data_IF_472528556971
#
_entry.id   IF_472528556971
#
_cell.length_a   1.000
_cell.length_b   1.000
_cell.length_c   1.000
_cell.angle_alpha   90.00
_cell.angle_beta   90.00
_cell.angle_gamma   90.00
#
_symmetry.space_group_name_H-M   'P 1'
#
loop_
_entity.id
_entity.type
_entity.pdbx_description
1 polymer ?
#
# COMPACT_ATOMS: atom_id res chain seq x y z
N UNK A 1 -9.51 18.76 -6.23
CA UNK A 1 -9.30 17.27 -5.73
C UNK A 1 -9.86 17.39 -3.86
N UNK A 2 -10.45 16.28 -3.50
CA UNK A 2 -11.06 16.39 -2.14
C UNK A 2 -9.55 16.22 -1.14
N UNK A 3 -10.12 16.73 -0.02
CA UNK A 3 -8.77 17.35 0.75
C UNK A 3 -9.41 16.95 2.25
N UNK A 4 -8.78 15.62 3.50
CA UNK A 4 -9.70 15.20 4.01
C UNK A 4 -8.49 16.27 5.20
N UNK A 5 -8.69 17.07 6.26
CA UNK A 5 -7.50 17.21 7.12
C UNK A 5 -7.70 16.36 8.45
N UNK A 6 -6.72 16.83 9.31
CA UNK A 6 -6.26 16.03 10.54
C UNK A 6 -6.90 14.90 10.69
N UNK A 7 -7.31 14.17 9.78
CA UNK A 7 -7.79 12.05 9.76
C UNK A 7 -6.40 11.99 10.34
N UNK A 8 -4.77 11.65 9.88
CA UNK A 8 -3.68 11.05 10.59
C UNK A 8 -3.03 12.12 10.82
N UNK A 9 -2.09 11.89 11.72
CA UNK A 9 -1.34 12.27 12.09
C UNK A 9 0.30 11.61 12.02
N UNK A 10 1.36 12.69 11.91
CA UNK A 10 2.79 12.19 11.56
C UNK A 10 3.18 12.78 12.88
N UNK A 11 4.01 12.08 13.63
CA UNK A 11 4.31 12.13 14.78
C UNK A 11 3.76 13.14 16.13
N UNK A 12 2.62 13.12 15.49
CA UNK A 12 1.29 13.74 17.04
C UNK A 12 1.02 14.44 16.24
N UNK A 13 1.53 15.16 14.51
CA UNK A 13 1.32 16.38 13.65
C UNK A 13 0.16 16.00 13.22
N UNK A 14 -0.59 17.16 13.11
CA UNK A 14 -2.07 16.67 12.11
C UNK A 14 -1.68 17.39 10.70
N UNK A 15 -2.18 16.13 9.95
CA UNK A 15 -1.95 16.29 8.86
C UNK A 15 -3.00 15.69 7.38
N UNK A 16 -3.01 16.06 6.49
CA UNK A 16 -4.19 16.10 5.50
C UNK A 16 -3.93 15.32 4.59
N UNK A 17 -4.65 14.61 3.98
CA UNK A 17 -4.76 13.52 2.66
C UNK A 17 -5.52 14.02 1.91
N UNK A 18 -5.32 13.85 0.76
CA UNK A 18 -5.55 14.35 -0.72
C UNK A 18 -6.60 13.21 -1.35
N UNK A 19 -7.58 12.68 -1.52
CA UNK A 19 -7.63 11.91 -2.62
C UNK A 19 -9.56 11.67 -1.55
N UNK A 20 -10.23 10.54 -2.07
CA UNK A 20 -11.07 9.71 -1.30
C UNK A 20 -10.84 8.99 -0.60
N UNK A 21 -11.81 8.96 0.79
CA UNK A 21 -12.04 7.70 1.82
C UNK A 21 -12.47 6.57 0.98
N UNK A 22 -11.16 5.61 1.17
CA UNK A 22 -11.83 4.31 0.62
C UNK A 22 -12.69 3.57 1.92
N UNK A 23 -13.93 2.35 1.21
CA UNK A 23 -14.68 2.07 2.11
C UNK A 23 -14.75 0.64 1.66
N UNK A 24 -14.43 -0.17 2.58
CA UNK A 24 -15.18 -1.99 2.52
C UNK A 24 -16.48 -1.84 1.29
N UNK A 25 -16.29 -2.45 0.34
CA UNK A 25 -17.10 -2.87 -0.72
C UNK A 25 -17.08 -1.79 -1.68
N UNK A 26 -16.27 -0.78 -1.07
CA UNK A 26 -16.14 0.00 -2.81
C UNK A 26 -15.68 -1.07 -3.83
N UNK A 27 -15.59 -0.04 -5.26
CA UNK A 27 -14.72 -0.71 -6.17
C UNK A 27 -13.31 -0.20 -6.27
N UNK A 28 -12.21 -1.17 -6.52
CA UNK A 28 -10.89 -0.70 -6.22
C UNK A 28 -10.77 0.25 -7.32
N UNK A 29 -10.16 1.11 -6.86
CA UNK A 29 -9.53 2.30 -8.21
C UNK A 29 -8.82 1.96 -8.55
N UNK A 30 -8.31 2.17 -9.84
CA UNK A 30 -7.55 1.39 -11.08
C UNK A 30 -6.17 2.81 -10.14
N UNK A 31 -4.54 2.45 -10.49
CA UNK A 31 -3.56 3.01 -10.45
C UNK A 31 -3.08 2.38 -11.61
N UNK A 32 -1.65 3.39 -11.36
CA UNK A 32 -0.80 3.30 -12.74
C UNK A 32 0.58 3.21 -11.90
N UNK A 33 1.38 2.05 -11.55
CA UNK A 33 2.43 2.15 -10.91
C UNK A 33 3.51 1.54 -11.64
N UNK A 34 5.36 2.16 -11.26
CA UNK A 34 6.15 1.33 -11.83
C UNK A 34 7.16 0.06 -11.11
N UNK A 35 7.39 -0.71 -11.67
CA UNK A 35 8.31 -1.76 -10.85
C UNK A 35 9.68 -1.17 -11.13
N UNK A 36 10.12 -2.14 -10.24
CA UNK A 36 11.86 -2.07 -10.11
C UNK A 36 12.76 -1.86 -11.53
N UNK A 37 11.88 -2.39 -13.01
CA UNK A 37 12.05 -2.08 -13.78
C UNK A 37 11.74 -1.12 -14.71
N UNK A 38 11.02 -0.13 -13.97
CA UNK A 38 10.28 0.88 -14.61
C UNK A 38 9.54 0.67 -15.70
N UNK A 39 9.15 -0.68 -15.29
CA UNK A 39 7.52 -0.75 -16.43
C UNK A 39 6.36 -0.52 -15.80
N UNK A 40 5.52 -0.01 -16.56
CA UNK A 40 4.16 0.06 -15.82
C UNK A 40 3.31 -1.14 -15.41
N UNK A 41 2.46 -1.17 -14.52
CA UNK A 41 1.79 -2.13 -13.97
C UNK A 41 0.35 -1.15 -13.44
N UNK A 42 -0.82 -1.43 -13.81
CA UNK A 42 -1.86 -0.95 -13.09
C UNK A 42 -2.71 -2.24 -12.41
N UNK A 43 -4.52 -1.93 -11.68
CA UNK A 43 -4.54 -2.65 -11.18
C UNK A 43 -5.28 -4.21 -11.97
N UNK A 44 -5.34 -3.74 -13.30
CA UNK A 44 -5.63 -4.90 -13.96
C UNK A 44 -4.58 -6.25 -14.44
N UNK A 45 -3.22 -5.32 -14.39
CA UNK A 45 -2.40 -6.33 -14.05
C UNK A 45 -2.71 -7.65 -13.27
N UNK A 46 -3.79 -7.71 -12.30
CA UNK A 46 -3.48 -8.63 -11.23
C UNK A 46 -4.59 -9.07 -11.16
N UNK A 47 -5.48 -8.91 -12.23
CA UNK A 47 -7.27 -8.90 -12.06
C UNK A 47 -7.25 -10.63 -11.80
N UNK A 48 -8.20 -10.96 -11.08
CA UNK A 48 -8.38 -12.44 -10.80
C UNK A 48 -7.81 -12.85 -9.27
N UNK A 49 -6.90 -12.08 -8.87
CA UNK A 49 -5.82 -12.42 -7.73
C UNK A 49 -6.83 -11.10 -6.58
N UNK A 50 -6.62 -11.96 -5.34
CA UNK A 50 -6.51 -11.31 -4.18
C UNK A 50 -5.27 -10.36 -3.94
N UNK A 51 -5.57 -9.46 -3.86
CA UNK A 51 -4.41 -8.22 -3.39
C UNK A 51 -4.42 -7.68 -2.16
N UNK A 52 -3.36 -7.59 -1.61
CA UNK A 52 -2.37 -7.19 -0.49
C UNK A 52 -2.01 -5.76 -0.65
N UNK A 53 -2.50 -4.65 -0.72
CA UNK A 53 -2.11 -3.38 -0.69
C UNK A 53 -1.03 -2.97 0.11
N UNK A 54 -0.01 -2.78 0.68
CA UNK A 54 1.02 -2.37 1.88
C UNK A 54 1.24 -1.42 1.18
N UNK A 55 0.79 -0.06 2.10
CA UNK A 55 1.37 1.23 1.81
C UNK A 55 2.13 1.72 2.86
N UNK A 56 3.30 2.46 2.83
CA UNK A 56 4.42 3.45 3.59
C UNK A 56 4.40 4.09 2.91
N UNK A 57 5.32 5.57 4.25
CA UNK A 57 5.93 6.51 3.75
C UNK A 57 7.14 6.33 2.55
N UNK A 58 7.79 5.47 3.51
CA UNK A 58 8.82 5.25 2.38
C UNK A 58 9.89 3.88 2.96
N UNK A 59 9.96 2.96 2.51
CA UNK A 59 11.25 1.66 2.98
C UNK A 59 12.49 2.34 3.65
N UNK A 60 12.56 3.52 3.79
CA UNK A 60 13.79 3.55 4.52
C UNK A 60 13.68 4.37 5.94
N UNK A 61 12.38 3.96 6.50
CA UNK A 61 12.12 4.00 8.12
C UNK A 61 11.68 2.79 8.18
N UNK A 62 12.07 2.98 9.83
CA UNK A 62 11.70 1.68 10.55
C UNK A 62 10.99 0.79 10.37
N UNK A 63 9.49 1.35 10.80
CA UNK A 63 8.23 0.97 10.84
C UNK A 63 8.07 0.33 9.04
N UNK A 64 8.52 1.14 8.34
CA UNK A 64 8.10 0.54 6.69
C UNK A 64 8.44 -0.82 5.97
N UNK A 65 9.98 -0.46 7.06
CA UNK A 65 10.73 -1.62 6.68
C UNK A 65 10.27 -2.90 7.44
N UNK A 66 9.96 -2.95 8.70
CA UNK A 66 9.66 -3.80 9.18
C UNK A 66 7.88 -4.62 8.52
N UNK A 67 7.18 -3.18 7.98
CA UNK A 67 6.22 -3.74 7.54
C UNK A 67 6.04 -4.37 6.64
N UNK A 68 7.32 -3.84 5.36
CA UNK A 68 7.79 -4.95 4.03
C UNK A 68 8.38 -6.22 4.37
N UNK A 69 8.98 -6.49 5.87
CA UNK A 69 9.90 -7.82 6.29
C UNK A 69 8.43 -8.49 6.53
N UNK A 70 7.39 -7.84 7.56
CA UNK A 70 6.31 -8.86 7.76
C UNK A 70 5.62 -9.46 6.62
N UNK A 71 5.21 -8.60 5.73
CA UNK A 71 4.05 -9.05 4.53
C UNK A 71 5.24 -9.88 3.91
N UNK A 72 6.38 -9.53 3.85
CA UNK A 72 7.57 -11.00 3.00
C UNK A 72 7.34 -12.64 3.48
N UNK A 73 7.47 -11.67 5.03
CA UNK A 73 7.57 -13.75 5.76
C UNK A 73 5.99 -13.89 5.69
N UNK A 74 4.97 -13.66 5.65
CA UNK A 74 3.62 -13.86 5.90
C UNK A 74 3.30 -14.53 4.07
N UNK A 75 3.77 -13.99 3.37
CA UNK A 75 3.50 -13.88 1.77
C UNK A 75 3.73 -15.71 1.59
N UNK A 76 4.77 -16.40 2.39
CA UNK A 76 5.04 -18.02 2.07
C UNK A 76 3.59 -18.81 3.01
N UNK A 77 2.50 -18.66 3.81
CA UNK A 77 1.74 -18.99 4.61
C UNK A 77 0.34 -18.36 3.58
N UNK A 78 0.83 -17.87 2.66
CA UNK A 78 -0.69 -17.30 1.64
C UNK A 78 -1.22 -17.91 0.73
N UNK A 79 -2.60 -18.51 0.44
CA UNK A 79 -2.81 -19.01 -0.74
C UNK A 79 -1.91 -18.60 -1.84
N UNK A 80 -2.12 -19.21 -3.22
CA UNK A 80 -1.14 -18.68 -4.15
C UNK A 80 -1.82 -17.53 -5.13
N UNK A 81 -3.15 -17.50 -5.02
CA UNK A 81 -4.08 -16.44 -6.14
C UNK A 81 -3.41 -15.83 -4.63
N UNK A 82 -3.23 -15.56 -3.92
CA UNK A 82 -3.41 -14.23 -2.70
C UNK A 82 -1.83 -13.15 -3.32
N UNK A 83 -1.74 -12.16 -3.78
CA UNK A 83 -0.73 -10.93 -3.91
C UNK A 83 -0.21 -10.01 -2.77
N UNK A 84 0.77 -9.87 -2.68
CA UNK A 84 1.21 -8.86 -1.93
C UNK A 84 1.89 -7.58 -2.65
N UNK A 85 1.29 -6.29 -2.96
CA UNK A 85 2.19 -5.32 -3.49
C UNK A 85 2.87 -4.29 -2.22
N UNK A 86 3.91 -3.78 -1.77
CA UNK A 86 4.16 -2.90 -1.45
C UNK A 86 4.20 -1.55 -2.24
N UNK A 87 3.65 -0.96 -1.69
CA UNK A 87 3.98 0.42 -2.28
C UNK A 87 4.29 1.76 -1.79
N UNK A 88 4.84 2.28 -2.11
CA UNK A 88 5.71 3.68 -1.74
C UNK A 88 6.10 4.83 -2.34
N UNK A 89 6.54 6.27 -2.28
CA UNK A 89 6.77 6.97 -3.41
C UNK A 89 8.24 7.18 -3.46
N UNK A 90 9.06 5.88 -3.12
CA UNK A 90 10.68 5.47 -3.31
C UNK A 90 10.55 5.40 -4.81
N UNK A 91 12.17 5.84 -5.01
CA UNK A 91 12.33 5.78 -6.44
C UNK A 91 12.11 4.47 -6.49
N UNK A 92 11.80 3.47 -8.29
CA UNK A 92 12.11 2.24 -8.14
C UNK A 92 13.79 2.10 -7.93
N UNK A 93 14.54 2.48 -7.76
CA UNK A 93 16.17 2.16 -7.78
C UNK A 93 16.25 2.36 -6.44
N UNK A 94 15.65 2.73 -5.55
CA UNK A 94 15.90 3.08 -4.07
C UNK A 94 15.33 1.48 -4.01
N UNK A 95 13.50 1.44 -4.36
CA UNK A 95 12.95 -0.03 -3.79
C UNK A 95 13.96 -1.88 -4.07
N UNK A 96 14.50 -1.06 -5.10
CA UNK A 96 15.25 -1.92 -5.57
C UNK A 96 16.43 -2.87 -4.65
N UNK A 97 17.04 -1.27 -4.09
CA UNK A 97 18.27 -1.59 -3.24
C UNK A 97 17.67 -2.02 -2.12
N UNK A 98 16.68 -1.84 -1.32
CA UNK A 98 15.69 -2.31 -0.03
C UNK A 98 15.91 -3.82 -0.28
N UNK A 99 15.54 -4.36 -1.46
CA UNK A 99 15.01 -5.68 -1.72
C UNK A 99 16.03 -6.46 -1.43
N UNK A 100 17.05 -6.49 -2.30
CA UNK A 100 18.08 -6.74 -2.22
C UNK A 100 18.81 -6.73 -1.13
N UNK A 101 19.07 -5.79 -0.24
CA UNK A 101 19.86 -5.84 0.94
C UNK A 101 18.77 -6.88 2.46
N UNK A 102 17.48 -6.75 1.72
CA UNK A 102 16.60 -7.23 2.93
C UNK A 102 15.93 -8.88 2.40
N UNK A 103 16.36 -9.11 1.20
CA UNK A 103 16.44 -10.24 0.62
C UNK A 103 14.67 -10.26 0.64
N UNK A 104 13.88 -9.11 0.31
CA UNK A 104 12.70 -8.88 0.04
C UNK A 104 11.82 -9.38 -1.34
N UNK A 105 11.09 -10.23 -1.45
CA UNK A 105 10.70 -11.35 -2.68
C UNK A 105 9.00 -11.31 -3.41
N UNK A 106 8.44 -10.05 -2.40
CA UNK A 106 7.49 -9.59 -3.13
C UNK A 106 7.14 -8.27 -3.92
N UNK A 107 6.40 -7.73 -4.36
CA UNK A 107 6.66 -6.75 -5.32
C UNK A 107 6.92 -5.61 -4.72
N UNK A 108 7.43 -4.30 -5.23
CA UNK A 108 7.98 -3.34 -4.33
C UNK A 108 6.77 -2.39 -5.69
N UNK A 109 6.15 -1.63 -5.25
CA UNK A 109 5.45 -0.68 -7.14
C UNK A 109 5.76 0.80 -5.95
N UNK A 110 6.07 1.39 -7.39
CA UNK A 110 7.01 3.18 -7.14
C UNK A 110 5.43 3.83 -7.48
N UNK A 111 5.07 4.70 -6.61
CA UNK A 111 3.83 5.98 -7.28
C UNK A 111 4.51 7.22 -7.37
N UNK A 112 6.11 7.49 -7.51
CA UNK A 112 7.26 8.70 -7.16
C UNK A 112 6.24 9.39 -8.77
N UNK A 113 6.04 8.95 -9.99
CA UNK A 113 5.96 9.63 -11.11
C UNK A 113 4.26 10.34 -11.32
N UNK A 114 3.56 9.96 -10.69
CA UNK A 114 2.41 10.48 -11.01
C UNK A 114 1.48 10.70 -9.99
N UNK A 115 1.79 10.08 -8.78
CA UNK A 115 0.83 9.88 -7.47
C UNK A 115 -0.50 8.91 -7.60
N UNK A 116 -0.86 8.62 -8.41
CA UNK A 116 -1.88 7.92 -9.19
C UNK A 116 -2.73 7.19 -8.48
N UNK A 117 -1.66 6.28 -7.45
CA UNK A 117 -2.33 5.54 -6.30
C UNK A 117 -2.46 6.44 -5.06
N UNK A 118 -1.96 7.56 -4.56
CA UNK A 118 -2.11 8.02 -3.72
C UNK A 118 -3.11 8.87 -3.62
N UNK A 119 -3.56 9.16 -5.02
CA UNK A 119 -4.31 10.54 -4.83
C UNK A 119 -5.59 9.47 -5.41
N UNK A 120 -6.05 8.28 -5.54
CA UNK A 120 -7.42 7.45 -6.10
C UNK A 120 -7.62 6.97 -4.77
N UNK A 121 -6.74 6.52 -3.78
CA UNK A 121 -6.51 5.59 -2.80
C UNK A 121 -7.28 6.36 -1.61
N UNK A 122 -6.58 7.84 -1.70
CA UNK A 122 -6.83 8.92 -0.43
C UNK A 122 -5.48 8.37 0.47
N UNK A 123 -4.85 8.04 -0.20
CA UNK A 123 -3.00 7.86 0.84
C UNK A 123 -2.33 9.13 0.88
N UNK A 124 -2.45 10.04 -0.09
CA UNK A 124 -1.51 11.24 -0.62
C UNK A 124 -1.42 12.12 0.96
N UNK A 125 -0.41 12.28 0.99
CA UNK A 125 -0.38 13.17 2.55
C UNK A 125 0.11 14.10 2.05
N UNK A 126 -0.68 15.31 1.70
CA UNK A 126 -0.30 17.21 1.32
C UNK A 126 0.78 17.46 1.62
N UNK A 127 1.23 17.74 3.09
CA UNK A 127 2.63 18.43 3.61
C UNK A 127 3.48 17.82 3.00
N UNK A 128 3.97 16.43 3.06
CA UNK A 128 5.23 15.90 2.74
C UNK A 128 5.18 15.14 1.35
N UNK A 129 4.20 15.13 0.66
CA UNK A 129 4.22 14.27 -0.92
C UNK A 129 4.70 12.99 -0.77
N UNK A 130 4.53 12.66 0.96
CA UNK A 130 4.53 10.84 0.71
C UNK A 130 2.84 10.12 0.82
N UNK A 131 2.79 9.31 0.82
CA UNK A 131 1.79 8.60 0.88
C UNK A 131 1.52 8.13 2.85
N UNK A 132 0.56 7.80 2.87
CA UNK A 132 0.14 7.25 4.46
C UNK A 132 0.44 5.90 5.01
N UNK A 133 0.55 5.65 5.77
CA UNK A 133 1.06 4.32 6.16
C UNK A 133 -0.86 3.24 5.81
N UNK A 134 -0.86 2.67 5.34
CA UNK A 134 -2.41 2.13 4.86
C UNK A 134 -2.58 0.88 4.31
N UNK A 135 -3.26 -0.32 4.97
CA UNK A 135 -3.41 -1.08 4.07
C UNK A 135 -4.57 -1.43 3.55
N UNK A 136 -4.50 -2.12 2.55
CA UNK A 136 -6.08 -2.46 1.69
C UNK A 136 -5.95 -4.14 1.07
N UNK A 137 -7.50 -4.33 1.72
CA UNK A 137 -7.24 -6.16 0.25
C UNK A 137 -8.30 -5.73 -0.45
N UNK A 138 -8.04 -5.96 -1.93
CA UNK A 138 -8.40 -6.44 -3.15
C UNK A 138 -9.20 -7.29 -3.19
N UNK A 139 -10.62 -8.04 -3.20
CA UNK A 139 -11.06 -9.05 -3.10
C UNK A 139 -10.77 -9.77 -5.21
N UNK A 140 -10.70 -10.75 -5.10
CA UNK A 140 -10.91 -11.43 -6.69
C UNK A 140 -12.08 -10.99 -8.16
N UNK A 141 -13.07 -10.22 -6.96
CA UNK A 141 -13.96 -9.49 -7.29
C UNK A 141 -13.73 -7.88 -8.28
N UNK A 142 -12.89 -7.35 -7.31
CA UNK A 142 -12.42 -5.71 -7.57
C UNK A 142 -13.18 -5.25 -6.77
N UNK A 143 -13.36 -5.64 -5.67
CA UNK A 143 -14.12 -4.92 -4.87
C UNK A 143 -13.55 -4.89 -3.34
N UNK A 144 -13.45 -3.57 -2.58
CA UNK A 144 -12.52 -3.69 -1.21
C UNK A 144 -13.07 -4.31 0.02
N UNK A 145 -12.42 -5.43 0.60
CA UNK A 145 -12.74 -6.40 1.75
C UNK A 145 -11.89 -6.02 2.80
N UNK A 146 -10.84 -4.94 2.70
CA UNK A 146 -10.48 -4.22 4.20
C UNK A 146 -10.01 -3.25 3.62
N UNK A 147 -9.90 -2.19 4.78
CA UNK A 147 -9.30 -0.44 4.62
C UNK A 147 -8.48 -0.63 6.19
N UNK A 148 -7.89 0.07 6.33
CA UNK A 148 -7.15 0.49 7.20
C UNK A 148 -6.09 2.08 6.88
N UNK A 149 -6.62 3.19 7.22
CA UNK A 149 -6.20 4.05 7.38
C UNK A 149 -4.88 4.14 8.70
N UNK A 150 -4.00 4.15 8.97
CA UNK A 150 -3.18 4.03 10.39
C UNK A 150 -2.96 5.58 10.78
N UNK A 151 -4.39 6.02 11.93
CA UNK A 151 -4.13 7.22 12.17
C UNK A 151 -2.96 7.70 12.61
N UNK A 152 -1.80 7.01 13.44
CA UNK A 152 -0.28 7.68 13.76
C UNK A 152 0.45 7.20 12.59
N UNK A 153 0.88 7.27 12.27
CA UNK A 153 1.83 6.96 10.64
C UNK A 153 3.07 6.31 11.21
N UNK A 154 3.62 6.87 12.07
CA UNK A 154 4.81 6.36 12.73
C UNK A 154 4.13 4.72 13.77
N UNK A 155 3.59 4.15 13.63
CA UNK A 155 2.58 2.91 14.38
C UNK A 155 2.91 2.07 13.46
N UNK A 156 2.72 1.08 13.45
CA UNK A 156 1.97 -0.21 12.76
C UNK A 156 0.79 -0.50 12.46
N UNK A 157 0.22 -0.85 11.69
CA UNK A 157 -1.43 -1.51 11.32
C UNK A 157 -1.73 -2.50 11.87
N UNK A 158 -2.70 -2.93 11.42
CA UNK A 158 -3.21 -4.33 11.91
C UNK A 158 -2.72 -5.12 10.97
N UNK A 159 -2.09 -6.03 10.94
CA UNK A 159 -1.80 -6.82 10.15
C UNK A 159 -2.24 -8.32 9.72
N UNK A 160 -2.80 -8.44 11.11
CA UNK A 160 -3.84 -9.75 11.65
C UNK A 160 -5.50 -9.52 10.71
N UNK A 161 -5.43 -8.51 10.89
CA UNK A 161 -7.10 -8.34 9.97
C UNK A 161 -7.15 -8.14 8.44
N UNK A 162 -5.80 -7.99 8.18
CA UNK A 162 -5.93 -7.93 6.67
C UNK A 162 -5.55 -8.65 5.86
N UNK A 163 -4.27 -9.60 6.63
CA UNK A 163 -4.07 -11.09 6.36
C UNK A 163 -5.65 -11.97 6.12
N UNK A 164 -6.35 -12.10 7.24
CA UNK A 164 -7.44 -12.48 7.41
C UNK A 164 -8.46 -12.27 6.45
N UNK A 165 -8.73 -10.97 5.75
CA UNK A 165 -9.58 -10.51 4.71
C UNK A 165 -9.03 -11.60 3.69
N UNK A 166 -7.89 -11.17 3.14
CA UNK A 166 -7.47 -12.09 2.15
C UNK A 166 -7.42 -13.25 2.26
N UNK A 167 -7.29 -13.77 3.11
CA UNK A 167 -7.18 -15.46 3.54
C UNK A 167 -9.18 -16.10 2.96
N UNK A 168 -9.72 -15.33 3.86
CA UNK A 168 -11.07 -15.34 3.33
C UNK A 168 -11.58 -15.18 1.91
N UNK A 169 -11.06 -14.19 1.01
CA UNK A 169 -11.49 -13.88 -0.10
C UNK A 169 -10.56 -14.92 -1.10
N UNK A 170 -9.61 -15.58 -0.89
CA UNK A 170 -8.57 -16.35 -2.07
C UNK A 170 -9.64 -17.71 -2.30
#
# INVERSE_FOLDING_TARGET
MQERKGVITFKGGPMTLIGPEIKVGDKAPNFKLLTGKLEEVTLDTYKGKTLILSVAPSLDTGVCAEQTRRFNKEVASLPANVEVLTISVDLPFAQNRFCTAENIKIATLSDHREMSFGDAYGTHIKELRLETRSLFVVGKDGKIKHVEYVKEVTTHPDYDKALAAAKADA
#
